data_IF_483106885832
#
_entry.id   IF_483106885832
#
_cell.length_a   1.000
_cell.length_b   1.000
_cell.length_c   1.000
_cell.angle_alpha   90.00
_cell.angle_beta   90.00
_cell.angle_gamma   90.00
#
_symmetry.space_group_name_H-M   'P 1'
#
loop_
_entity.id
_entity.type
_entity.pdbx_description
1 polymer ?
#
# COMPACT_ATOMS: atom_id res chain seq x y z
N UNK A 1 56.77 -5.79 -4.78
CA UNK A 1 57.15 -7.17 -5.66
C UNK A 1 56.47 -7.77 -5.84
N UNK A 2 56.61 -8.59 -7.28
CA UNK A 2 55.23 -9.77 -7.49
C UNK A 2 55.99 -11.15 -6.45
N UNK A 3 54.92 -11.82 -5.90
CA UNK A 3 55.70 -13.42 -5.32
C UNK A 3 56.13 -14.04 -6.69
N UNK A 4 55.68 -13.78 -7.42
CA UNK A 4 56.56 -14.59 -8.61
C UNK A 4 58.06 -14.32 -9.37
N UNK A 5 58.56 -13.60 -8.68
CA UNK A 5 59.83 -13.06 -9.37
C UNK A 5 61.01 -13.57 -7.36
N UNK A 6 59.74 -13.67 -6.24
CA UNK A 6 60.88 -13.90 -5.33
C UNK A 6 60.78 -15.65 -5.38
N UNK A 7 59.46 -16.68 -6.20
CA UNK A 7 59.76 -17.95 -6.12
C UNK A 7 60.75 -17.97 -7.41
N UNK A 8 61.05 -17.63 -7.96
CA UNK A 8 62.23 -17.76 -8.99
C UNK A 8 63.56 -17.74 -8.58
N UNK A 9 63.71 -16.70 -7.60
CA UNK A 9 64.88 -16.69 -7.21
C UNK A 9 65.44 -17.28 -5.91
N UNK A 10 64.52 -18.22 -5.62
CA UNK A 10 64.54 -19.08 -4.64
C UNK A 10 65.01 -21.04 -5.48
N UNK A 11 64.49 -20.52 -6.34
CA UNK A 11 64.42 -22.16 -7.45
C UNK A 11 65.44 -21.70 -8.24
N UNK A 12 65.95 -20.28 -8.47
CA UNK A 12 67.75 -19.98 -9.38
C UNK A 12 68.63 -20.97 -7.82
N UNK A 13 68.41 -20.40 -6.74
CA UNK A 13 69.33 -20.77 -5.59
C UNK A 13 69.37 -22.17 -5.11
N UNK A 14 68.21 -22.89 -5.73
CA UNK A 14 68.15 -24.45 -5.26
C UNK A 14 68.77 -24.87 -5.89
N UNK A 15 68.92 -24.56 -7.62
CA UNK A 15 69.50 -24.99 -8.62
C UNK A 15 70.82 -24.81 -8.60
N UNK A 16 71.38 -24.12 -7.67
CA UNK A 16 72.86 -23.31 -7.68
C UNK A 16 73.72 -24.55 -6.67
N UNK A 17 72.56 -25.20 -5.73
CA UNK A 17 72.92 -26.17 -4.63
C UNK A 17 73.09 -25.60 -3.36
N UNK A 18 72.81 -24.14 -3.50
CA UNK A 18 73.58 -23.25 -1.95
C UNK A 18 71.85 -23.57 -0.93
N UNK A 19 70.96 -24.29 -1.32
CA UNK A 19 69.87 -24.61 -0.18
C UNK A 19 69.38 -26.15 -0.36
N UNK A 20 68.88 -26.51 0.63
CA UNK A 20 68.32 -27.79 0.47
C UNK A 20 67.13 -27.96 -0.16
N UNK A 21 66.80 -29.02 -0.47
CA UNK A 21 65.32 -29.02 -0.81
C UNK A 21 64.12 -28.74 0.14
N UNK A 22 64.55 -29.61 1.43
CA UNK A 22 64.11 -29.80 2.53
C UNK A 22 63.55 -27.99 3.05
N UNK A 23 64.46 -26.84 3.04
CA UNK A 23 64.51 -25.91 3.74
C UNK A 23 63.54 -25.16 2.35
N UNK A 24 63.97 -25.19 1.05
CA UNK A 24 62.86 -24.93 0.05
C UNK A 24 61.20 -25.14 -0.10
N UNK A 25 61.05 -26.32 0.36
CA UNK A 25 59.60 -26.86 1.06
C UNK A 25 59.37 -26.48 1.73
N UNK A 26 60.18 -26.11 3.13
CA UNK A 26 59.32 -25.22 3.89
C UNK A 26 58.68 -24.03 3.77
N UNK A 27 59.85 -23.03 3.32
CA UNK A 27 59.50 -21.71 2.70
C UNK A 27 58.25 -21.83 1.53
N UNK A 28 58.39 -22.49 0.75
CA UNK A 28 57.25 -22.73 -0.28
C UNK A 28 56.04 -22.80 0.26
N UNK A 29 56.09 -23.75 1.64
CA UNK A 29 54.55 -24.20 2.31
C UNK A 29 54.43 -22.69 3.17
N UNK A 30 55.22 -22.46 3.85
CA UNK A 30 55.12 -21.13 4.62
C UNK A 30 53.99 -19.69 3.84
N UNK A 31 54.70 -19.59 2.62
CA UNK A 31 54.25 -18.93 1.51
C UNK A 31 52.80 -18.71 0.75
N UNK A 32 52.79 -20.37 0.60
CA UNK A 32 51.14 -20.85 0.59
C UNK A 32 50.38 -21.19 1.75
N UNK A 33 50.54 -20.80 2.55
CA UNK A 33 49.71 -20.90 4.08
C UNK A 33 49.45 -19.49 4.80
N UNK A 34 49.82 -18.37 4.08
CA UNK A 34 49.33 -17.48 4.86
C UNK A 34 48.41 -17.07 3.85
N UNK A 35 47.27 -16.64 4.30
CA UNK A 35 46.09 -16.30 3.58
C UNK A 35 46.15 -14.87 3.52
N UNK A 36 46.30 -14.39 1.89
CA UNK A 36 46.19 -12.96 1.52
C UNK A 36 45.33 -12.06 2.49
N UNK A 37 45.45 -11.57 3.55
CA UNK A 37 44.76 -10.55 3.55
C UNK A 37 44.33 -9.81 2.82
N UNK A 38 42.92 -9.58 1.98
CA UNK A 38 42.72 -8.85 0.73
C UNK A 38 43.12 -7.59 1.10
N UNK A 39 43.97 -7.27 0.19
CA UNK A 39 44.76 -5.98 -0.39
C UNK A 39 43.43 -5.20 -0.73
N UNK A 40 42.92 -3.56 -0.60
CA UNK A 40 41.92 -3.41 -0.69
C UNK A 40 42.19 -3.08 -2.41
N UNK A 41 41.35 -3.48 -3.26
CA UNK A 41 41.37 -3.07 -4.72
C UNK A 41 41.21 -1.45 -4.66
N UNK A 42 42.21 -1.37 -5.69
CA UNK A 42 42.45 0.43 -6.04
C UNK A 42 40.52 0.83 -6.69
N UNK A 43 40.65 1.99 -6.68
CA UNK A 43 38.85 2.28 -7.01
C UNK A 43 38.75 2.16 -8.45
N UNK A 44 38.07 0.95 -8.97
CA UNK A 44 37.90 1.23 -10.08
C UNK A 44 36.78 1.98 -10.58
N UNK A 45 36.70 2.97 -11.43
CA UNK A 45 35.97 3.91 -11.69
C UNK A 45 34.84 2.82 -11.83
N UNK A 46 33.44 3.86 -11.02
CA UNK A 46 32.36 2.52 -10.95
C UNK A 46 31.74 2.49 -12.27
N UNK A 47 31.97 0.83 -12.93
CA UNK A 47 31.32 0.75 -14.48
C UNK A 47 29.55 1.12 -13.78
N UNK A 48 29.12 2.63 -14.95
CA UNK A 48 27.89 3.04 -15.22
C UNK A 48 27.24 2.08 -14.99
N UNK A 49 27.23 0.96 -15.62
CA UNK A 49 26.36 -0.22 -15.93
C UNK A 49 25.77 -0.94 -14.38
N UNK A 50 26.68 -1.55 -13.71
CA UNK A 50 26.75 -1.83 -12.39
C UNK A 50 26.11 -0.86 -11.08
N UNK A 51 26.74 0.40 -11.06
CA UNK A 51 26.14 1.22 -10.07
C UNK A 51 25.00 1.99 -10.37
N UNK A 52 24.30 1.83 -12.21
CA UNK A 52 22.91 1.78 -12.30
C UNK A 52 21.99 1.11 -11.89
N UNK A 53 22.72 -0.40 -12.46
CA UNK A 53 21.63 -1.32 -11.70
C UNK A 53 21.42 -1.73 -10.01
N UNK A 54 22.79 -1.61 -9.64
CA UNK A 54 22.45 -1.32 -7.84
C UNK A 54 21.51 0.06 -7.58
N UNK A 55 21.31 1.13 -8.22
CA UNK A 55 20.63 2.31 -8.05
C UNK A 55 19.36 1.81 -8.68
N UNK A 56 19.20 1.81 -9.38
CA UNK A 56 18.04 0.78 -9.79
C UNK A 56 17.27 -0.12 -9.07
N UNK A 57 18.32 -1.62 -8.97
CA UNK A 57 17.69 -2.74 -7.42
C UNK A 57 17.44 -1.55 -5.89
N UNK A 58 18.37 -0.19 -5.74
CA UNK A 58 17.93 0.09 -4.67
C UNK A 58 16.47 0.85 -4.46
N UNK A 59 16.75 1.83 -5.77
CA UNK A 59 15.32 2.57 -5.91
C UNK A 59 13.85 1.86 -5.82
N UNK A 60 14.07 0.44 -6.83
CA UNK A 60 12.69 -0.36 -7.17
C UNK A 60 12.70 -0.73 -5.31
N UNK A 61 13.98 -1.17 -4.77
CA UNK A 61 13.35 -1.70 -3.26
C UNK A 61 13.09 -0.49 -2.29
N UNK A 62 13.55 0.97 -2.32
CA UNK A 62 12.90 1.86 -1.50
C UNK A 62 10.94 2.19 -1.87
N UNK A 63 11.12 1.78 -2.98
CA UNK A 63 9.60 2.37 -3.85
C UNK A 63 9.12 1.36 -3.31
N UNK A 64 9.26 -0.14 -2.76
CA UNK A 64 8.41 -1.13 -2.49
C UNK A 64 8.10 -0.50 -0.90
N UNK A 65 9.16 -0.54 -0.20
CA UNK A 65 9.61 -0.09 1.38
C UNK A 65 8.35 0.90 1.98
N UNK A 66 7.89 1.76 0.87
CA UNK A 66 6.87 2.88 1.36
C UNK A 66 5.89 2.27 0.60
N UNK A 67 5.32 1.31 0.44
CA UNK A 67 4.24 1.33 0.30
C UNK A 67 3.71 -0.06 1.23
N UNK A 68 4.24 -0.45 1.79
CA UNK A 68 4.71 -1.58 2.81
C UNK A 68 4.82 -0.84 4.39
N UNK A 69 5.09 0.35 4.88
CA UNK A 69 4.95 1.09 6.04
C UNK A 69 3.71 1.79 6.30
N UNK A 70 2.55 1.49 5.15
CA UNK A 70 1.36 1.99 5.77
C UNK A 70 0.32 0.69 6.10
N UNK A 71 0.77 -0.51 5.84
CA UNK A 71 -0.16 -1.75 5.59
C UNK A 71 -0.12 -2.31 7.24
N UNK A 72 0.82 -2.04 8.21
CA UNK A 72 1.59 -2.88 9.21
C UNK A 72 0.43 -2.25 10.18
N UNK A 73 0.32 -1.42 10.64
CA UNK A 73 0.03 -0.40 11.82
C UNK A 73 -1.67 -1.11 12.68
N UNK A 74 -2.24 -1.40 11.14
CA UNK A 74 -4.14 -1.91 11.68
C UNK A 74 -3.74 -3.17 11.58
N UNK A 75 -3.13 -3.96 12.04
CA UNK A 75 -3.29 -5.53 12.27
C UNK A 75 -3.93 -5.81 13.57
N UNK A 76 -3.90 -5.17 14.45
CA UNK A 76 -4.30 -5.79 15.94
C UNK A 76 -5.58 -5.26 16.54
N UNK A 77 -6.54 -3.96 15.79
CA UNK A 77 -7.68 -3.95 16.40
C UNK A 77 -8.83 -4.04 15.53
N UNK A 78 -9.80 -4.70 15.21
CA UNK A 78 -10.90 -5.13 14.75
C UNK A 78 -11.65 -5.99 13.90
N UNK A 79 -11.71 -7.45 14.87
CA UNK A 79 -11.48 -8.84 14.33
C UNK A 79 -12.98 -9.64 13.33
N UNK A 80 -13.40 -8.09 13.10
CA UNK A 80 -15.34 -8.64 12.29
C UNK A 80 -15.21 -8.10 11.11
N UNK A 81 -14.22 -7.21 10.12
CA UNK A 81 -14.76 -6.35 9.35
C UNK A 81 -13.75 -6.39 8.46
N UNK A 82 -13.42 -6.91 7.62
CA UNK A 82 -12.52 -7.01 6.13
C UNK A 82 -11.94 -6.50 5.50
N UNK A 83 -10.94 -5.60 5.53
CA UNK A 83 -10.48 -4.50 5.00
C UNK A 83 -9.27 -4.59 3.53
N UNK A 84 -9.52 -4.72 2.53
CA UNK A 84 -8.42 -4.60 1.09
C UNK A 84 -8.56 -3.73 0.72
N UNK A 85 -7.30 -2.58 1.13
CA UNK A 85 -7.16 -1.57 0.34
C UNK A 85 -6.02 -0.68 0.95
N UNK A 86 -5.72 -0.06 -0.06
CA UNK A 86 -4.68 1.05 0.00
C UNK A 86 -4.69 2.45 0.63
N UNK A 87 -5.01 3.00 2.06
CA UNK A 87 -4.71 4.01 2.51
C UNK A 87 -6.07 4.08 3.02
N UNK A 88 -6.52 2.79 4.08
CA UNK A 88 -7.38 3.06 4.74
C UNK A 88 -6.93 2.95 6.49
N UNK A 89 -7.51 4.46 7.00
CA UNK A 89 -7.14 4.63 8.48
C UNK A 89 -8.53 4.71 9.32
N UNK A 90 -8.07 3.18 10.54
CA UNK A 90 -9.58 2.35 10.83
C UNK A 90 -9.40 3.32 12.69
N UNK A 91 -10.27 3.77 13.23
CA UNK A 91 -10.15 4.05 14.66
C UNK A 91 -11.28 3.19 14.95
N UNK A 92 -11.48 3.02 16.33
CA UNK A 92 -12.45 2.29 16.73
C UNK A 92 -14.00 2.88 16.34
N UNK A 93 -14.25 4.14 16.18
CA UNK A 93 -15.58 5.13 16.04
C UNK A 93 -15.49 5.53 14.76
N UNK A 94 -14.19 5.79 13.88
CA UNK A 94 -14.28 6.31 12.49
C UNK A 94 -13.45 5.70 11.60
N UNK A 95 -13.90 5.21 10.34
CA UNK A 95 -13.42 4.64 9.49
C UNK A 95 -12.82 6.10 8.36
N UNK A 96 -12.07 5.95 7.58
CA UNK A 96 -11.36 6.88 6.80
C UNK A 96 -10.55 6.06 5.68
N UNK A 97 -11.12 6.37 4.20
CA UNK A 97 -10.21 5.30 2.95
C UNK A 97 -9.75 6.51 2.23
N UNK A 98 -8.45 7.08 2.26
CA UNK A 98 -7.55 8.15 1.71
C UNK A 98 -7.35 7.55 0.34
N UNK A 99 -7.66 6.45 -0.40
CA UNK A 99 -6.59 5.80 -1.85
C UNK A 99 -8.24 4.65 -2.17
N UNK A 100 -8.05 3.57 -1.86
CA UNK A 100 -9.06 2.62 -2.93
C UNK A 100 -8.95 1.78 -1.60
N UNK A 101 -10.10 1.07 -1.05
CA UNK A 101 -10.35 0.04 -0.01
C UNK A 101 -12.27 -0.13 -0.45
N UNK A 102 -11.93 -1.88 -0.24
CA UNK A 102 -12.57 -2.31 0.19
C UNK A 102 -13.08 -2.80 1.19
N UNK A 103 -13.99 -2.23 1.92
CA UNK A 103 -14.98 -2.75 3.11
C UNK A 103 -15.92 -3.85 3.83
N UNK A 104 -15.56 -5.28 4.01
CA UNK A 104 -16.41 -6.24 4.12
C UNK A 104 -16.85 -6.38 5.52
N UNK A 105 -17.76 -6.28 5.68
CA UNK A 105 -18.50 -6.67 7.18
C UNK A 105 -20.05 -6.98 7.13
N UNK A 106 -20.56 -7.63 7.93
CA UNK A 106 -22.03 -7.78 8.18
C UNK A 106 -22.73 -8.14 9.50
N UNK A 107 -23.00 -6.72 10.08
CA UNK A 107 -22.82 -5.32 9.54
C UNK A 107 -21.42 -4.47 10.09
N UNK A 108 -21.24 -3.69 9.02
CA UNK A 108 -20.40 -2.71 9.26
C UNK A 108 -20.77 -1.73 10.06
N UNK A 109 -20.25 -1.21 11.75
CA UNK A 109 -20.92 -0.29 12.47
C UNK A 109 -19.69 0.58 12.94
N UNK A 110 -20.07 2.09 12.68
CA UNK A 110 -19.18 2.80 12.80
C UNK A 110 -19.90 4.34 13.00
N UNK A 111 -18.66 5.31 14.21
CA UNK A 111 -19.61 6.46 14.08
C UNK A 111 -19.47 7.55 12.67
N UNK A 112 -18.23 7.49 12.67
CA UNK A 112 -17.78 8.31 11.15
C UNK A 112 -17.33 7.68 9.90
N UNK A 113 -17.94 7.29 8.85
CA UNK A 113 -17.70 6.82 7.63
C UNK A 113 -17.33 8.22 6.75
N UNK A 114 -15.91 8.06 6.35
CA UNK A 114 -15.17 8.97 5.16
C UNK A 114 -14.33 8.51 4.26
N UNK A 115 -15.10 8.66 2.68
CA UNK A 115 -14.41 8.12 1.57
C UNK A 115 -13.95 8.96 0.87
N UNK A 116 -12.42 9.29 0.88
CA UNK A 116 -11.47 10.21 -0.17
C UNK A 116 -11.17 9.65 -1.22
N UNK A 117 -11.82 8.63 -1.79
CA UNK A 117 -11.03 7.93 -3.12
C UNK A 117 -11.75 6.69 -3.40
N UNK A 118 -11.93 5.45 -3.84
CA UNK A 118 -12.85 4.48 -4.88
C UNK A 118 -13.03 3.13 -3.62
N UNK A 119 -13.99 3.58 -2.68
CA UNK A 119 -15.01 2.38 -1.81
C UNK A 119 -15.62 1.62 -2.01
N UNK A 120 -15.48 0.42 -1.95
CA UNK A 120 -16.53 -0.57 -1.88
C UNK A 120 -16.81 -1.29 -0.74
N UNK A 121 -18.40 -1.27 -0.41
CA UNK A 121 -18.98 -1.85 1.19
C UNK A 121 -19.86 -3.44 0.83
N UNK A 122 -19.05 -3.90 1.16
CA UNK A 122 -19.43 -5.65 0.83
C UNK A 122 -20.35 -5.43 2.49
N UNK A 123 -21.86 -5.27 2.50
CA UNK A 123 -22.48 -5.59 3.26
C UNK A 123 -23.06 -4.09 4.28
N UNK A 124 -24.04 -4.68 5.12
CA UNK A 124 -24.91 -3.58 5.39
C UNK A 124 -23.88 -2.51 6.45
N UNK A 125 -23.99 -1.16 6.19
CA UNK A 125 -23.33 -0.09 6.89
C UNK A 125 -24.25 0.57 7.32
N UNK A 126 -23.90 0.69 9.27
CA UNK A 126 -24.45 1.46 10.10
C UNK A 126 -23.86 2.70 10.74
N UNK A 127 -24.16 3.73 10.17
CA UNK A 127 -23.03 4.97 11.14
C UNK A 127 -23.80 6.17 10.92
N UNK A 128 -23.66 6.85 12.71
CA UNK A 128 -23.60 8.06 12.49
C UNK A 128 -23.55 8.89 11.24
N UNK A 129 -22.55 9.57 10.97
CA UNK A 129 -22.29 10.47 9.83
C UNK A 129 -21.32 9.80 8.86
N UNK A 130 -21.99 9.90 7.23
CA UNK A 130 -21.23 9.59 5.98
C UNK A 130 -20.69 10.15 5.39
N UNK A 131 -19.59 10.56 4.67
CA UNK A 131 -18.92 11.34 4.17
C UNK A 131 -18.27 10.78 2.86
N UNK A 132 -18.82 10.94 1.67
CA UNK A 132 -18.25 10.14 0.68
C UNK A 132 -17.06 11.75 -0.37
N UNK A 133 -16.42 11.75 -0.92
CA UNK A 133 -15.93 12.63 -0.97
C UNK A 133 -15.06 12.14 -3.07
N UNK A 134 -14.88 10.69 -2.80
CA UNK A 134 -14.71 9.84 -4.09
C UNK A 134 -16.54 9.18 -4.97
N UNK A 135 -15.63 8.26 -5.42
CA UNK A 135 -16.60 6.78 -5.79
C UNK A 135 -16.94 6.16 -4.88
N UNK A 136 -18.06 5.58 -4.68
CA UNK A 136 -18.30 4.80 -3.45
C UNK A 136 -19.60 3.78 -4.19
N UNK A 137 -19.25 2.47 -3.77
CA UNK A 137 -20.49 1.81 -4.27
C UNK A 137 -20.77 0.61 -3.06
N UNK A 138 -21.77 1.06 -2.44
CA UNK A 138 -22.30 0.05 -1.45
C UNK A 138 -23.29 -1.25 -2.14
N UNK A 139 -23.07 -2.37 -1.77
CA UNK A 139 -23.44 -3.85 -2.51
C UNK A 139 -25.12 -4.26 -1.44
N UNK A 140 -25.26 -3.76 -0.27
CA UNK A 140 -26.26 -3.84 0.56
C UNK A 140 -26.99 -2.53 1.13
N UNK A 141 -27.65 -2.46 2.26
CA UNK A 141 -28.48 -1.49 2.65
C UNK A 141 -27.95 -0.62 3.52
N UNK A 142 -27.91 0.69 3.65
CA UNK A 142 -26.89 2.18 4.31
C UNK A 142 -28.02 2.37 5.24
N UNK A 143 -27.66 2.43 6.65
CA UNK A 143 -28.15 2.65 7.42
C UNK A 143 -27.49 3.88 7.99
N UNK A 144 -27.91 5.60 7.53
CA UNK A 144 -27.19 6.52 8.55
C UNK A 144 -27.93 7.59 9.33
N UNK A 145 -27.55 8.27 10.10
CA UNK A 145 -28.49 9.87 10.39
C UNK A 145 -28.10 10.83 9.32
N UNK A 146 -26.64 11.22 8.80
CA UNK A 146 -26.33 12.27 7.88
C UNK A 146 -25.67 11.61 6.87
N UNK A 147 -25.83 11.28 5.23
CA UNK A 147 -24.99 11.13 4.59
C UNK A 147 -24.77 12.06 3.46
N UNK A 148 -23.66 12.22 3.21
CA UNK A 148 -22.70 13.25 2.74
C UNK A 148 -22.46 12.43 1.37
N UNK A 149 -22.59 12.81 -0.02
CA UNK A 149 -21.41 12.34 -1.22
C UNK A 149 -21.63 13.70 -1.98
N UNK A 150 -20.30 14.17 -2.20
CA UNK A 150 -19.71 14.84 -3.23
C UNK A 150 -19.68 14.20 -4.37
N UNK A 151 -19.20 13.05 -4.79
CA UNK A 151 -18.51 11.97 -5.41
C UNK A 151 -19.95 11.18 -6.43
N UNK A 152 -19.64 10.44 -6.72
CA UNK A 152 -20.30 9.14 -7.58
C UNK A 152 -20.84 8.02 -6.40
N UNK A 153 -21.90 7.85 -6.01
CA UNK A 153 -22.10 6.88 -5.18
C UNK A 153 -23.37 5.65 -5.69
N UNK A 154 -22.81 5.04 -5.75
CA UNK A 154 -24.03 3.83 -5.90
C UNK A 154 -24.53 2.86 -4.76
N UNK A 155 -25.97 2.72 -4.22
CA UNK A 155 -26.66 1.69 -3.60
C UNK A 155 -27.13 0.82 -4.05
N UNK A 156 -27.02 -0.36 -4.64
CA UNK A 156 -27.69 -1.70 -4.44
C UNK A 156 -28.80 -2.04 -4.08
N UNK A 157 -28.27 -1.72 -2.38
CA UNK A 157 -30.03 -1.87 -1.53
C UNK A 157 -30.70 -0.49 -1.19
N UNK A 158 -31.02 -0.47 0.19
CA UNK A 158 -32.10 0.73 0.75
C UNK A 158 -30.81 1.36 1.27
N UNK A 159 -31.16 2.97 0.91
CA UNK A 159 -30.50 3.99 1.89
C UNK A 159 -31.41 4.18 3.01
N UNK A 160 -31.40 4.34 3.91
CA UNK A 160 -31.98 5.03 5.40
C UNK A 160 -30.91 6.09 6.17
N UNK A 161 -31.95 7.17 5.59
CA UNK A 161 -30.90 8.54 6.37
C UNK A 161 -31.67 9.43 7.09
N UNK A 162 -31.19 10.08 8.29
CA UNK A 162 -32.57 11.56 8.44
C UNK A 162 -32.26 12.30 7.43
N UNK A 163 -31.13 13.11 7.27
CA UNK A 163 -30.68 13.75 6.26
C UNK A 163 -29.98 13.21 4.84
N UNK A 164 -29.67 13.55 3.87
CA UNK A 164 -29.39 13.33 2.54
C UNK A 164 -29.11 14.72 1.79
N UNK A 165 -27.90 14.85 1.79
CA UNK A 165 -26.88 15.79 0.95
C UNK A 165 -26.02 15.12 -0.31
N UNK A 166 -26.47 15.37 -1.08
CA UNK A 166 -25.86 15.06 -2.68
C UNK A 166 -25.63 16.09 -3.92
N UNK A 167 -24.38 16.24 -3.89
CA UNK A 167 -24.31 17.36 -4.64
C UNK A 167 -23.12 16.78 -6.19
N UNK A 168 -23.41 15.46 -6.16
CA UNK A 168 -22.82 14.71 -7.10
C UNK A 168 -23.75 13.41 -7.78
N UNK A 169 -23.34 12.30 -8.33
CA UNK A 169 -24.03 11.77 -8.67
C UNK A 169 -24.59 10.65 -7.52
N UNK A 170 -26.26 10.07 -7.23
CA UNK A 170 -26.28 9.33 -6.45
C UNK A 170 -27.20 8.19 -7.30
N UNK A 171 -26.64 7.45 -7.52
CA UNK A 171 -27.62 6.24 -7.73
C UNK A 171 -28.05 5.32 -7.24
N UNK A 172 -29.17 4.96 -6.97
CA UNK A 172 -30.39 3.62 -5.89
C UNK A 172 -30.66 2.86 -6.85
N UNK A 173 -30.44 1.84 -6.08
CA UNK A 173 -31.29 0.93 -7.11
C UNK A 173 -32.84 0.06 -6.50
N UNK A 174 -32.29 0.34 -4.92
CA UNK A 174 -33.42 -0.08 -4.06
C UNK A 174 -34.09 1.24 -4.02
N UNK A 175 -34.34 1.56 -3.04
CA UNK A 175 -35.31 2.43 -1.89
C UNK A 175 -34.44 3.49 -1.39
N UNK A 176 -35.18 5.01 -0.99
CA UNK A 176 -34.63 5.79 -0.76
C UNK A 176 -35.73 6.05 0.59
N UNK A 177 -35.51 6.37 1.96
CA UNK A 177 -36.54 6.47 3.28
C UNK A 177 -35.52 7.67 3.97
N UNK A 178 -35.92 8.90 3.85
CA UNK A 178 -35.24 9.90 4.56
C UNK A 178 -35.68 10.97 4.91
N UNK A 179 -35.59 11.98 6.09
CA UNK A 179 -36.28 13.06 6.37
C UNK A 179 -36.05 13.92 5.40
N UNK A 180 -34.96 14.47 5.40
CA UNK A 180 -34.68 15.26 4.44
C UNK A 180 -33.79 15.09 3.41
N UNK A 181 -34.50 15.25 2.14
CA UNK A 181 -33.24 14.91 0.79
C UNK A 181 -33.18 16.41 -0.25
N UNK A 182 -31.46 16.73 0.09
CA UNK A 182 -30.87 18.21 -0.56
C UNK A 182 -30.29 17.61 -1.86
N UNK A 183 -30.37 17.45 -3.02
CA UNK A 183 -30.05 17.22 -4.15
C UNK A 183 -29.56 18.34 -5.36
N UNK A 184 -28.55 18.67 -5.44
CA UNK A 184 -27.83 19.74 -6.39
C UNK A 184 -26.88 19.03 -7.63
N UNK A 185 -27.27 17.68 -7.26
CA UNK A 185 -26.47 17.12 -8.67
C UNK A 185 -27.54 15.78 -9.82
N UNK A 186 -27.21 14.82 -9.90
CA UNK A 186 -27.57 13.65 -10.59
C UNK A 186 -28.42 12.95 -9.46
N UNK A 187 -29.47 12.75 -9.43
CA UNK A 187 -30.15 11.65 -8.73
C UNK A 187 -31.17 10.64 -9.42
N UNK A 188 -30.29 9.41 -9.04
CA UNK A 188 -31.69 8.55 -10.06
C UNK A 188 -31.63 7.52 -8.91
N UNK A 189 -32.92 6.74 -9.02
CA UNK A 189 -33.67 6.02 -7.86
C UNK A 189 -34.38 5.10 -8.73
N UNK A 190 -34.40 3.35 -8.46
CA UNK A 190 -34.70 2.92 -9.48
C UNK A 190 -36.40 2.31 -8.51
N UNK A 191 -36.03 2.49 -7.48
CA UNK A 191 -37.27 1.82 -6.59
C UNK A 191 -38.07 3.13 -5.62
N UNK A 192 -38.49 2.71 -4.72
CA UNK A 192 -39.39 4.33 -4.06
C UNK A 192 -38.28 5.23 -3.30
N UNK A 193 -38.56 6.65 -3.45
CA UNK A 193 -38.23 7.50 -2.59
C UNK A 193 -39.21 7.93 -1.39
N UNK A 194 -39.02 7.52 -0.57
CA UNK A 194 -39.75 8.21 1.04
C UNK A 194 -39.14 9.12 1.56
N UNK A 195 -39.52 10.56 1.57
CA UNK A 195 -38.90 11.58 2.45
C UNK A 195 -39.99 12.71 2.63
N UNK A 196 -40.06 13.00 3.53
CA UNK A 196 -40.80 14.21 4.83
C UNK A 196 -40.64 15.61 3.69
N UNK A 197 -38.78 15.95 3.24
CA UNK A 197 -38.79 16.78 2.58
C UNK A 197 -37.89 16.81 1.43
N UNK A 198 -38.24 17.02 0.00
CA UNK A 198 -37.19 16.64 -1.00
C UNK A 198 -36.78 18.24 -1.92
N UNK A 199 -35.66 18.19 -1.59
CA UNK A 199 -35.01 19.70 -2.58
C UNK A 199 -34.39 19.02 -3.53
N UNK A 200 -34.50 19.41 -4.34
CA UNK A 200 -33.44 19.09 -5.51
C UNK A 200 -33.59 20.28 -6.49
N UNK A 201 -32.08 20.52 -6.74
CA UNK A 201 -31.57 21.82 -7.79
C UNK A 201 -30.80 21.06 -8.70
N UNK A 202 -30.79 19.74 -9.05
CA UNK A 202 -30.40 19.13 -10.18
C UNK A 202 -31.51 18.18 -10.83
N UNK A 203 -30.67 17.39 -11.53
CA UNK A 203 -31.17 16.55 -12.05
C UNK A 203 -31.79 14.63 -11.61
N UNK A 204 -33.30 14.86 -11.41
CA UNK A 204 -33.75 13.68 -10.70
C UNK A 204 -34.58 12.78 -11.90
N UNK A 205 -34.45 11.71 -11.56
CA UNK A 205 -34.56 10.63 -12.58
C UNK A 205 -35.60 9.64 -11.58
#
# INVERSE_FOLDING_TARGET
MKRKDILRKLEERLARGEINEKTYLEIKARYDSEPEESEPSQPTMPDLGEAIGAVVAQATAEAGRHAEHAAHAVGEAMRAVDFSGIGTQLSEESIKILGSGVVSGNPVKTVEFKSAGSARVQGPLEAETARIAGSCVFEADVHVEEFRSAGSTRIAGTLKAEEVETSGALQVDGSIEAEEISSSGSLTVKGRVDAEEFRSSGSVR
#
